data_IF_383580353769
#
_entry.id   IF_383580353769
#
_cell.length_a   1.000
_cell.length_b   1.000
_cell.length_c   1.000
_cell.angle_alpha   90.00
_cell.angle_beta   90.00
_cell.angle_gamma   90.00
#
_symmetry.space_group_name_H-M   'P 1'
#
loop_
_entity.id
_entity.type
_entity.pdbx_description
1 polymer ?
#
# COMPACT_ATOMS: atom_id res chain seq x y z
N UNK A 1 -2.14 -7.27 -15.72
CA UNK A 1 -3.43 -6.67 -16.93
C UNK A 1 -2.92 -5.11 -16.80
N UNK A 2 -3.59 -4.72 -18.36
CA UNK A 2 -3.53 -2.98 -18.47
C UNK A 2 -4.75 -2.22 -17.49
N UNK A 3 -4.98 -2.71 -17.19
CA UNK A 3 -6.18 -2.07 -16.46
C UNK A 3 -5.92 -0.82 -15.09
N UNK A 4 -4.86 -1.16 -14.48
CA UNK A 4 -4.36 -0.10 -13.47
C UNK A 4 -3.88 0.69 -13.98
N UNK A 5 -3.11 1.19 -15.50
CA UNK A 5 -2.77 1.98 -16.01
C UNK A 5 -4.07 2.87 -16.21
N UNK A 6 -5.07 2.23 -17.37
CA UNK A 6 -6.09 2.83 -17.71
C UNK A 6 -6.90 3.80 -16.36
N UNK A 7 -7.00 3.16 -15.52
CA UNK A 7 -7.48 3.46 -14.00
C UNK A 7 -6.63 5.25 -13.55
N UNK A 8 -5.90 4.84 -13.63
CA UNK A 8 -4.70 5.90 -13.09
C UNK A 8 -4.79 6.92 -14.64
N UNK A 9 -5.08 6.65 -15.21
CA UNK A 9 -5.39 7.45 -16.75
C UNK A 9 -6.22 8.01 -16.53
N UNK A 10 -7.35 7.89 -16.31
CA UNK A 10 -9.08 8.18 -16.07
C UNK A 10 -8.71 9.08 -14.78
N UNK A 11 -8.04 8.99 -13.78
CA UNK A 11 -8.63 9.68 -12.55
C UNK A 11 -7.51 10.48 -12.49
N UNK A 12 -6.58 10.61 -13.31
CA UNK A 12 -4.95 11.63 -12.84
C UNK A 12 -5.09 12.74 -12.52
N UNK A 13 -6.11 13.63 -12.60
CA UNK A 13 -6.79 14.77 -12.59
C UNK A 13 -7.41 15.22 -11.16
N UNK A 14 -8.27 14.17 -10.72
CA UNK A 14 -8.98 13.69 -9.25
C UNK A 14 -8.11 13.45 -8.36
N UNK A 15 -7.00 12.78 -8.66
CA UNK A 15 -6.10 12.80 -7.51
C UNK A 15 -5.04 14.04 -7.40
N UNK A 16 -4.99 14.90 -7.84
CA UNK A 16 -3.75 15.91 -8.32
C UNK A 16 -4.77 16.44 -6.34
N UNK A 17 -2.99 16.85 -5.92
CA UNK A 17 -3.14 17.21 -4.62
C UNK A 17 -3.38 16.67 -3.62
N UNK A 18 -4.04 15.18 -3.80
CA UNK A 18 -4.53 13.87 -2.45
C UNK A 18 -3.17 13.19 -2.33
N UNK A 19 -3.40 12.79 -0.88
CA UNK A 19 -2.43 11.66 -0.49
C UNK A 19 -1.91 10.48 -1.62
N UNK A 20 -2.97 10.40 -2.61
CA UNK A 20 -3.15 8.85 -3.47
C UNK A 20 -2.46 9.20 -4.24
N UNK A 21 -1.79 10.07 -4.60
CA UNK A 21 -0.72 11.12 -5.57
C UNK A 21 1.01 10.45 -5.37
N UNK A 22 0.74 10.34 -4.08
CA UNK A 22 2.65 9.27 -3.75
C UNK A 22 2.21 7.89 -3.30
N UNK A 23 1.10 7.34 -3.77
CA UNK A 23 1.09 5.70 -3.63
C UNK A 23 1.42 4.98 -4.24
N UNK A 24 1.81 4.10 -3.78
CA UNK A 24 2.89 2.81 -4.46
C UNK A 24 2.02 2.31 -5.60
N UNK A 25 2.60 2.21 -7.06
CA UNK A 25 1.79 2.08 -7.92
C UNK A 25 1.25 3.49 -8.82
N UNK A 26 0.92 4.06 -7.96
CA UNK A 26 -0.29 5.39 -8.62
C UNK A 26 1.77 6.51 -9.31
N UNK A 27 2.56 6.35 -8.55
CA UNK A 27 3.96 7.46 -9.11
C UNK A 27 4.85 6.50 -10.07
N UNK A 28 4.87 5.54 -10.01
CA UNK A 28 5.31 4.88 -10.83
C UNK A 28 4.65 4.48 -12.63
N UNK A 29 3.54 4.26 -12.42
CA UNK A 29 3.10 4.46 -13.74
C UNK A 29 2.32 5.88 -13.87
N UNK A 30 2.90 7.33 -13.24
CA UNK A 30 2.59 8.36 -13.76
C UNK A 30 3.91 8.74 -13.91
N UNK A 31 5.00 8.27 -13.65
CA UNK A 31 6.41 8.86 -14.36
C UNK A 31 6.87 7.84 -15.62
N UNK A 32 5.70 6.07 -15.80
CA UNK A 32 5.65 5.79 -17.21
C UNK A 32 4.70 6.67 -18.19
N UNK A 33 3.94 7.11 -17.69
CA UNK A 33 2.42 7.70 -18.37
C UNK A 33 3.72 9.00 -19.39
N UNK A 34 4.50 9.72 -18.01
CA UNK A 34 4.96 10.84 -18.75
C UNK A 34 6.51 10.50 -19.52
N UNK A 35 6.65 9.31 -19.67
CA UNK A 35 7.82 8.84 -20.26
C UNK A 35 9.07 8.69 -20.16
N UNK A 36 9.16 9.38 -18.42
CA UNK A 36 10.43 9.06 -17.65
C UNK A 36 11.58 8.01 -17.72
N UNK A 37 10.32 6.36 -17.37
CA UNK A 37 10.44 5.12 -17.10
C UNK A 37 9.87 4.29 -18.21
N UNK A 38 10.52 3.12 -18.59
CA UNK A 38 9.95 1.86 -19.04
C UNK A 38 8.84 1.14 -18.55
N UNK A 39 7.87 0.74 -19.33
CA UNK A 39 7.04 -0.18 -18.44
C UNK A 39 7.66 -1.20 -17.43
N UNK A 40 8.43 -1.31 -17.73
CA UNK A 40 9.55 -3.04 -17.11
C UNK A 40 9.79 -2.03 -16.07
N UNK A 41 10.68 -0.86 -16.14
CA UNK A 41 11.39 -0.26 -14.94
C UNK A 41 10.09 -0.29 -13.91
N UNK A 42 8.88 0.57 -14.43
CA UNK A 42 7.65 0.66 -13.48
C UNK A 42 7.07 -0.36 -12.61
N UNK A 43 6.92 -1.60 -13.35
CA UNK A 43 6.44 -2.71 -12.94
C UNK A 43 7.87 -3.41 -11.94
N UNK A 44 9.15 -3.24 -12.14
CA UNK A 44 9.99 -3.88 -11.53
C UNK A 44 10.23 -2.75 -9.93
N UNK A 45 10.07 -1.79 -9.99
CA UNK A 45 9.89 -0.57 -9.08
C UNK A 45 8.71 -0.42 -8.48
N UNK A 46 7.67 -0.79 -9.02
CA UNK A 46 6.03 -1.52 -7.84
C UNK A 46 6.72 -2.55 -7.06
N UNK A 47 6.98 -3.94 -7.37
CA UNK A 47 6.89 -4.99 -7.19
C UNK A 47 8.15 -5.10 -5.77
N UNK A 48 9.23 -3.80 -6.24
CA UNK A 48 10.29 -3.90 -5.18
C UNK A 48 9.64 -3.00 -4.00
N UNK A 49 9.13 -1.76 -4.14
CA UNK A 49 8.53 -1.06 -3.24
C UNK A 49 7.15 -1.71 -2.31
N UNK A 50 6.77 -2.24 -3.00
CA UNK A 50 5.59 -3.21 -2.13
C UNK A 50 5.90 -4.23 -1.41
N UNK A 51 7.26 -4.96 -1.77
CA UNK A 51 7.86 -6.02 -1.02
C UNK A 51 8.55 -5.09 0.47
N UNK A 52 9.24 -3.74 0.19
CA UNK A 52 9.78 -3.13 1.49
C UNK A 52 8.69 -2.86 1.92
N UNK A 53 7.43 -2.51 1.71
CA UNK A 53 6.17 -1.88 2.24
C UNK A 53 5.70 -2.98 2.89
N UNK A 54 5.44 -3.99 2.61
CA UNK A 54 4.85 -5.44 3.44
C UNK A 54 5.98 -6.09 4.52
N UNK A 55 7.44 -5.59 4.03
CA UNK A 55 8.26 -6.29 5.12
C UNK A 55 7.64 -4.81 6.39
N UNK A 56 7.97 -4.03 6.14
CA UNK A 56 7.63 -2.70 6.66
C UNK A 56 6.40 -3.42 8.14
N UNK A 57 5.56 -3.27 7.44
CA UNK A 57 3.93 -3.50 7.52
C UNK A 57 4.41 -5.06 9.06
N UNK A 58 5.21 -5.88 8.42
CA UNK A 58 5.46 -7.12 8.99
C UNK A 58 5.97 -6.35 10.71
N UNK A 59 6.91 -5.72 10.18
CA UNK A 59 8.04 -5.39 11.16
C UNK A 59 7.20 -4.18 12.24
N UNK A 60 6.34 -3.59 12.03
CA UNK A 60 5.79 -2.32 12.60
C UNK A 60 4.23 -3.35 13.40
N UNK A 61 4.07 -4.50 12.68
CA UNK A 61 2.98 -5.13 13.39
C UNK A 61 4.00 -6.06 14.64
N UNK A 62 5.01 -6.33 14.46
CA UNK A 62 5.50 -7.68 15.22
C UNK A 62 6.50 -6.66 16.53
N UNK A 63 6.19 -5.44 16.40
CA UNK A 63 7.29 -3.96 17.52
C UNK A 63 6.18 -3.42 17.98
N UNK A 64 5.08 -3.53 17.50
CA UNK A 64 3.86 -2.67 18.46
C UNK A 64 2.81 -3.73 18.86
N UNK A 65 2.46 -4.51 18.41
CA UNK A 65 1.89 -5.27 18.91
C UNK A 65 2.30 -6.96 19.68
N UNK A 66 1.98 -6.64 21.05
CA UNK A 66 2.58 -8.36 21.55
C UNK A 66 2.10 -9.40 21.40
N UNK A 67 2.72 -10.07 21.56
CA UNK A 67 2.45 -12.09 21.10
C UNK A 67 0.82 -12.16 21.23
N UNK A 68 -0.06 -11.07 21.86
CA UNK A 68 -1.23 -11.38 22.22
C UNK A 68 -2.52 -11.53 21.08
N UNK A 69 -1.84 -10.78 20.39
CA UNK A 69 -2.65 -11.29 18.77
C UNK A 69 -2.65 -12.59 18.06
N UNK A 70 -2.29 -13.85 18.63
CA UNK A 70 -2.97 -15.24 18.35
C UNK A 70 -3.76 -15.15 18.70
N UNK A 71 -4.46 -14.86 17.46
CA UNK A 71 -6.20 -15.35 18.06
C UNK A 71 -6.11 -17.07 17.10
N UNK A 72 -6.58 -17.06 18.51
CA UNK A 72 -7.27 -19.24 18.10
C UNK A 72 -8.68 -18.69 17.68
N UNK A 73 -9.35 -18.01 17.63
CA UNK A 73 -10.76 -18.13 17.38
C UNK A 73 -11.04 -16.63 16.85
N UNK A 74 -11.83 -16.67 15.92
CA UNK A 74 -13.39 -15.97 15.68
C UNK A 74 -13.86 -14.82 16.85
N UNK A 75 -13.58 -15.10 18.11
CA UNK A 75 -13.82 -14.54 19.66
C UNK A 75 -12.96 -13.38 19.40
N UNK A 76 -12.00 -13.47 19.24
CA UNK A 76 -11.00 -12.71 19.64
C UNK A 76 -11.02 -11.12 18.90
N UNK A 77 -12.10 -11.27 17.80
CA UNK A 77 -12.12 -9.89 16.96
C UNK A 77 -12.02 -8.17 17.68
N UNK A 78 -12.95 -8.56 19.01
CA UNK A 78 -13.59 -7.08 19.93
C UNK A 78 -12.37 -6.58 20.28
N UNK A 79 -11.20 -7.64 20.63
CA UNK A 79 -10.31 -7.18 21.94
C UNK A 79 -8.89 -6.57 20.46
N UNK A 80 -8.89 -6.73 19.17
CA UNK A 80 -8.40 -6.70 17.94
C UNK A 80 -8.81 -4.88 17.85
N UNK A 81 -10.27 -5.22 17.69
CA UNK A 81 -10.94 -3.39 17.15
C UNK A 81 -10.35 -2.81 18.36
N UNK A 82 -10.63 -3.17 19.77
CA UNK A 82 -10.38 -2.77 20.85
C UNK A 82 -8.86 -1.84 21.00
N UNK A 83 -8.11 -2.98 20.24
CA UNK A 83 -6.61 -2.75 20.39
C UNK A 83 -5.64 -1.31 19.54
N UNK A 84 -6.55 -1.34 18.25
CA UNK A 84 -6.53 -0.59 17.42
C UNK A 84 -7.38 1.14 17.78
N UNK A 85 -8.06 1.08 18.17
CA UNK A 85 -8.57 2.15 18.54
C UNK A 85 -7.98 3.03 19.65
N UNK A 86 -7.04 2.18 20.38
CA UNK A 86 -6.17 2.84 21.71
C UNK A 86 -4.93 3.17 21.06
N UNK A 87 -5.13 3.31 19.57
CA UNK A 87 -4.00 3.64 18.73
C UNK A 87 -3.47 5.04 18.18
N UNK A 88 -5.03 5.39 17.88
CA UNK A 88 -5.29 6.81 18.13
C UNK A 88 -5.03 7.75 19.02
#
# INVERSE_FOLDING_TARGET
KKGLINEIEINKNKVKNCNIEKAIGYVEIIDYLKGKISINEARANILKKTKSYAKRQKTWFKNRFNEDLKTNSIKDIPLIVESFLKIN
#
